data_IF_224516186803
#
_entry.id   IF_224516186803
#
_cell.length_a   1.000
_cell.length_b   1.000
_cell.length_c   1.000
_cell.angle_alpha   90.00
_cell.angle_beta   90.00
_cell.angle_gamma   90.00
#
_symmetry.space_group_name_H-M   'P 1'
#
loop_
_entity.id
_entity.type
_entity.pdbx_description
1 polymer ?
#
# COMPACT_ATOMS: atom_id res chain seq x y z
N UNK A 1 10.17 -0.66 -13.46
CA UNK A 1 10.04 -0.31 -12.50
C UNK A 1 9.32 0.74 -12.50
N UNK A 2 9.35 2.15 -12.51
CA UNK A 2 8.75 3.33 -12.61
C UNK A 2 7.26 3.85 -13.28
N UNK A 3 8.01 3.41 -14.66
CA UNK A 3 6.79 3.51 -15.82
C UNK A 3 5.96 2.64 -15.57
N UNK A 4 5.51 1.97 -14.74
CA UNK A 4 4.56 0.63 -14.86
C UNK A 4 3.45 1.75 -13.44
N UNK A 5 3.95 2.18 -12.77
CA UNK A 5 3.26 3.20 -12.02
C UNK A 5 2.42 4.35 -12.54
N UNK A 6 2.78 4.54 -13.75
CA UNK A 6 2.58 5.92 -14.76
C UNK A 6 1.48 5.15 -15.04
N UNK A 7 0.88 3.51 -15.42
CA UNK A 7 -0.07 3.18 -16.03
C UNK A 7 -0.71 3.64 -15.17
N UNK A 8 -0.84 3.42 -14.06
CA UNK A 8 -1.98 3.11 -12.92
C UNK A 8 -2.36 4.85 -12.79
N UNK A 9 -1.36 5.64 -12.57
CA UNK A 9 -1.73 7.07 -12.29
C UNK A 9 -0.29 7.67 -12.97
N UNK A 10 -0.64 8.63 -14.08
CA UNK A 10 0.79 9.34 -14.57
C UNK A 10 1.98 10.07 -13.55
N UNK A 11 1.09 10.36 -12.37
CA UNK A 11 1.53 11.32 -11.44
C UNK A 11 1.51 10.20 -9.86
N UNK A 12 1.42 8.80 -10.15
CA UNK A 12 1.63 7.94 -9.21
C UNK A 12 2.68 8.22 -7.80
N UNK A 13 2.92 8.69 -6.75
CA UNK A 13 3.70 9.17 -6.09
C UNK A 13 4.87 8.05 -5.44
N UNK A 14 5.88 8.34 -5.45
CA UNK A 14 7.05 7.46 -5.64
C UNK A 14 7.09 6.60 -4.20
N UNK A 15 6.59 7.47 -2.93
CA UNK A 15 6.25 6.83 -1.55
C UNK A 15 5.19 6.17 -1.25
N UNK A 16 4.29 5.81 -2.59
CA UNK A 16 3.19 4.92 -2.53
C UNK A 16 3.63 3.55 -3.17
N UNK A 17 4.35 3.57 -3.81
CA UNK A 17 5.39 2.55 -4.81
C UNK A 17 6.15 1.93 -3.84
N UNK A 18 6.85 2.41 -2.48
CA UNK A 18 7.53 2.02 -1.34
C UNK A 18 6.84 1.41 -0.64
N UNK A 19 5.60 1.93 -0.65
CA UNK A 19 4.88 1.42 0.64
C UNK A 19 4.02 0.32 0.41
N UNK A 20 3.86 -0.23 -1.22
CA UNK A 20 3.05 -0.92 -1.99
C UNK A 20 4.07 -2.46 -1.84
N UNK A 21 5.13 -1.89 -1.84
CA UNK A 21 6.12 -3.17 -2.25
C UNK A 21 6.64 -3.14 -0.46
N UNK A 22 6.39 -2.82 0.60
CA UNK A 22 6.76 -3.23 1.84
C UNK A 22 5.68 -4.29 2.18
N UNK A 23 4.52 -3.63 2.03
CA UNK A 23 3.12 -4.26 2.12
C UNK A 23 3.38 -5.88 1.46
N UNK A 24 3.28 -5.80 0.33
CA UNK A 24 3.93 -7.04 -0.15
C UNK A 24 4.91 -8.15 0.16
N UNK A 25 5.61 -7.56 0.51
CA UNK A 25 6.47 -8.34 1.43
C UNK A 25 6.37 -8.97 2.64
N UNK A 26 5.79 -8.57 3.36
CA UNK A 26 5.03 -8.50 4.57
C UNK A 26 3.52 -7.92 4.85
N UNK A 27 2.48 -8.98 4.53
CA UNK A 27 1.36 -9.12 4.63
C UNK A 27 1.18 -9.40 5.73
N UNK A 28 -0.38 -8.67 6.35
CA UNK A 28 -0.54 -8.60 8.12
C UNK A 28 0.34 -7.70 9.11
N UNK A 29 0.88 -6.31 8.34
CA UNK A 29 1.69 -5.88 9.52
C UNK A 29 0.81 -4.33 9.66
N UNK A 30 1.15 -4.12 10.68
CA UNK A 30 -0.01 -2.70 10.82
C UNK A 30 0.68 -1.27 10.22
N UNK A 31 0.08 -0.19 10.58
CA UNK A 31 0.33 0.89 10.29
C UNK A 31 1.75 1.35 10.89
N UNK A 32 1.82 1.17 12.00
CA UNK A 32 3.43 1.54 12.71
C UNK A 32 4.96 0.89 12.50
N UNK A 33 4.27 -0.21 11.80
CA UNK A 33 5.30 -1.32 11.63
C UNK A 33 5.84 -0.90 9.91
N UNK A 34 4.63 -0.48 8.76
CA UNK A 34 5.22 0.27 8.02
C UNK A 34 5.78 1.36 8.48
N UNK A 35 5.40 2.25 8.69
CA UNK A 35 6.42 3.92 9.28
C UNK A 35 7.44 3.58 9.67
N UNK A 36 7.76 2.42 10.55
CA UNK A 36 9.47 1.89 10.97
C UNK A 36 10.15 1.36 9.82
N UNK A 37 9.03 0.45 8.69
CA UNK A 37 9.74 0.04 8.23
C UNK A 37 9.79 1.07 6.76
N UNK A 38 9.38 2.35 6.27
CA UNK A 38 9.67 2.87 5.02
C UNK A 38 10.27 4.52 6.04
N UNK A 39 10.78 4.38 7.49
CA UNK A 39 11.17 5.70 7.88
C UNK A 39 10.33 6.84 7.86
N UNK A 40 8.98 6.70 7.06
CA UNK A 40 7.75 7.85 6.92
C UNK A 40 7.29 8.18 8.90
N UNK A 41 6.84 9.20 8.90
CA UNK A 41 5.99 9.36 9.74
C UNK A 41 4.80 8.90 9.98
N UNK A 42 3.91 8.53 11.12
CA UNK A 42 2.79 7.56 10.47
C UNK A 42 1.88 7.88 10.22
N UNK A 43 1.11 9.40 10.67
CA UNK A 43 0.58 10.23 10.08
C UNK A 43 0.93 10.52 8.02
N UNK A 44 1.78 10.38 7.94
CA UNK A 44 1.87 10.34 6.53
C UNK A 44 1.54 9.08 5.60
N UNK A 45 2.13 7.76 6.68
CA UNK A 45 1.89 6.27 6.20
C UNK A 45 0.02 6.17 6.48
N UNK A 46 -0.75 6.62 7.32
CA UNK A 46 -1.78 6.56 7.77
C UNK A 46 -2.85 7.35 6.12
N UNK A 47 -2.15 8.19 5.65
CA UNK A 47 -2.30 8.87 4.40
C UNK A 47 -2.38 8.53 3.13
N UNK A 48 -1.08 7.74 2.63
CA UNK A 48 -0.65 6.74 2.03
C UNK A 48 -1.69 5.65 2.00
N UNK A 49 -1.49 5.23 3.21
CA UNK A 49 -2.68 3.71 2.77
C UNK A 49 -4.00 3.55 2.33
N UNK A 50 -4.66 5.22 3.29
CA UNK A 50 -6.02 5.47 3.06
C UNK A 50 -6.17 5.68 1.13
N UNK A 51 -5.09 6.10 0.88
CA UNK A 51 -5.26 6.69 -0.47
C UNK A 51 -4.94 4.98 -1.27
N UNK A 52 -4.26 4.04 -0.92
CA UNK A 52 -3.95 2.74 -1.59
C UNK A 52 -5.43 1.84 -1.25
N UNK A 53 -5.92 2.44 -0.54
CA UNK A 53 -7.09 1.33 0.05
C UNK A 53 -8.56 2.03 -0.96
N UNK A 54 -9.18 3.18 0.13
CA UNK A 54 -10.69 3.26 0.08
C UNK A 54 -10.79 4.75 0.00
N UNK A 55 -9.81 5.33 0.34
CA UNK A 55 -9.73 7.28 0.69
C UNK A 55 -8.86 7.77 0.34
N UNK A 56 -9.54 8.47 -0.81
CA UNK A 56 -7.78 10.01 -1.32
C UNK A 56 -8.98 11.07 -1.41
N UNK A 57 -7.66 11.99 -1.29
CA UNK A 57 -8.74 13.34 -0.98
C UNK A 57 -8.69 14.47 -2.07
N UNK A 58 -8.52 13.82 -3.35
CA UNK A 58 -8.50 14.28 -5.02
C UNK A 58 -8.54 13.09 -5.61
N UNK A 59 -9.16 12.95 -6.21
CA UNK A 59 -9.75 11.80 -7.16
C UNK A 59 -10.40 10.30 -6.41
N UNK A 60 -9.90 9.31 -7.19
CA UNK A 60 -10.64 7.95 -6.41
C UNK A 60 -9.20 7.16 -6.14
N UNK A 61 -9.50 6.32 -4.57
CA UNK A 61 -8.53 5.20 -4.01
C UNK A 61 -8.16 4.60 -5.24
N UNK A 62 -6.98 4.01 -4.88
CA UNK A 62 -6.62 2.95 -5.60
C UNK A 62 -6.99 1.26 -5.78
N UNK A 63 -7.17 1.14 -4.57
CA UNK A 63 -8.28 -0.23 -4.24
C UNK A 63 -7.05 -1.16 -4.19
N UNK A 64 -5.47 -0.99 -3.87
CA UNK A 64 -4.64 -1.62 -3.96
C UNK A 64 -4.52 -2.19 -2.78
N UNK A 65 -4.40 -1.87 -1.58
CA UNK A 65 -4.58 -2.40 -0.35
C UNK A 65 -6.34 -2.21 0.30
N UNK A 66 -6.11 -3.55 1.07
CA UNK A 66 -7.32 -3.72 1.89
C UNK A 66 -6.66 -3.92 3.69
N UNK A 67 -7.71 -2.92 4.50
CA UNK A 67 -7.20 -2.85 6.04
C UNK A 67 -8.40 -3.80 6.61
N UNK A 68 -7.90 -5.44 7.06
CA UNK A 68 -8.73 -6.25 8.24
C UNK A 68 -8.38 -5.65 9.12
N UNK A 69 -9.22 -6.41 10.54
CA UNK A 69 -9.17 -6.84 11.60
C UNK A 69 -8.10 -7.62 12.30
N UNK A 70 -7.11 -7.86 12.97
CA UNK A 70 -6.80 -8.79 13.31
C UNK A 70 -7.30 -9.88 14.06
N UNK A 71 -7.32 -11.25 13.38
CA UNK A 71 -8.04 -12.38 14.08
C UNK A 71 -7.67 -12.40 15.63
N UNK A 72 -6.74 -11.92 16.17
CA UNK A 72 -5.88 -12.62 17.45
C UNK A 72 -6.14 -11.31 18.95
N UNK A 73 -5.85 -9.58 17.50
CA UNK A 73 -6.05 -8.52 18.25
C UNK A 73 -7.56 -7.51 17.57
N UNK A 74 -8.87 -8.06 18.16
CA UNK A 74 -9.65 -7.62 17.40
C UNK A 74 -9.41 -5.44 17.00
N UNK A 75 -8.51 -4.86 17.77
CA UNK A 75 -8.30 -3.49 17.60
C UNK A 75 -7.48 -3.38 16.43
N UNK A 76 -6.06 -4.64 16.67
CA UNK A 76 -5.40 -3.99 15.57
C UNK A 76 -5.83 -4.11 14.28
N UNK A 77 -5.54 -3.18 13.47
CA UNK A 77 -5.33 -3.23 11.97
C UNK A 77 -4.36 -3.53 11.33
N UNK A 78 -4.46 -4.08 10.23
CA UNK A 78 -3.64 -5.05 9.86
C UNK A 78 -3.82 -5.15 8.17
N UNK A 79 -2.50 -4.62 7.44
CA UNK A 79 -2.98 -4.16 5.97
C UNK A 79 -2.48 -5.47 5.20
N UNK A 80 -2.80 -5.68 4.08
CA UNK A 80 -2.88 -6.36 2.91
C UNK A 80 -3.15 -5.86 1.42
N UNK A 81 -2.03 -6.35 0.82
CA UNK A 81 -2.51 -6.16 -0.60
C UNK A 81 -4.22 -6.96 -1.48
N UNK A 82 -4.64 -6.34 -2.30
CA UNK A 82 -6.06 -6.56 -2.47
C UNK A 82 -5.44 -7.59 -3.70
N UNK A 83 -6.62 -8.38 -4.78
CA UNK A 83 -6.07 -9.10 -5.83
C UNK A 83 -5.58 -8.22 -7.00
N UNK A 84 -6.07 -7.29 -7.09
CA UNK A 84 -5.65 -5.68 -8.02
C UNK A 84 -3.78 -5.37 -7.14
N UNK A 85 -4.03 -5.51 -6.02
CA UNK A 85 -2.20 -4.50 -5.74
C UNK A 85 -1.37 -6.08 -5.73
N UNK A 86 -1.79 -6.79 -5.98
CA UNK A 86 -1.04 -8.24 -6.32
C UNK A 86 -0.71 -8.22 -7.48
N UNK A 87 -1.91 -8.21 -8.45
CA UNK A 87 -1.42 -8.05 -10.12
C UNK A 87 -0.61 -7.40 -10.55
N UNK A 88 -0.45 -5.84 -9.75
CA UNK A 88 0.32 -5.03 -10.41
C UNK A 88 1.80 -5.31 -9.76
N UNK A 89 1.90 -6.00 -8.43
CA UNK A 89 3.26 -6.12 -7.73
C UNK A 89 3.83 -7.31 -8.54
N UNK A 90 2.79 -8.17 -8.91
CA UNK A 90 3.62 -9.64 -10.05
C UNK A 90 4.09 -8.98 -11.31
N UNK A 91 3.23 -7.78 -11.89
CA UNK A 91 3.64 -6.99 -13.28
C UNK A 91 4.93 -6.53 -13.06
N UNK A 92 5.52 -6.09 -12.05
CA UNK A 92 6.32 -5.22 -11.79
C UNK A 92 7.68 -6.45 -11.68
N UNK A 93 7.33 -7.77 -10.78
CA UNK A 93 8.19 -8.75 -10.80
C UNK A 93 8.70 -9.21 -12.46
N UNK A 94 7.85 -9.48 -12.68
CA UNK A 94 7.79 -10.17 -14.10
C UNK A 94 8.68 -9.23 -15.56
N UNK A 95 9.24 -8.47 -15.31
CA UNK A 95 10.05 -7.53 -15.62
C UNK A 95 11.62 -7.05 -15.28
N UNK A 96 11.99 -7.97 -14.04
CA UNK A 96 12.95 -7.90 -13.66
C UNK A 96 14.10 -9.13 -13.92
#
# INVERSE_FOLDING_TARGET
MLHLFQKIDPEFPLQYAISLAVISQNEGMSLTSLSEKTGLALSTISRIVGALSDYRANGNPYGLVEIRLSPQERRKKELYLTEKGWKLINSIEALL
#
